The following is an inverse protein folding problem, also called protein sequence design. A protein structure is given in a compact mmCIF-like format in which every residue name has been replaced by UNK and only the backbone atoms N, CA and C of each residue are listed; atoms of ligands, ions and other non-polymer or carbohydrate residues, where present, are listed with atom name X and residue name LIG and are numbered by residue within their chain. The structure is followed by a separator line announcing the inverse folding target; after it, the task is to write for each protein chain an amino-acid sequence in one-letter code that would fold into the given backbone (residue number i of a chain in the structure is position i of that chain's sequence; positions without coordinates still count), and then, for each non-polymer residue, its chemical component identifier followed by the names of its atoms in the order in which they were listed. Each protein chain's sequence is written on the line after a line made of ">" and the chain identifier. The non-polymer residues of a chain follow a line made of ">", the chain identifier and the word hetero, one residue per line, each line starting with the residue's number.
data_IF_208880845801
#
_entry.id   IF_208880845801
#
_cell.length_a   1.000
_cell.length_b   1.000
_cell.length_c   1.000
_cell.angle_alpha   90.00
_cell.angle_beta   90.00
_cell.angle_gamma   90.00
#
_symmetry.space_group_name_H-M   'P 1'
#
loop_
_entity.id
_entity.type
_entity.pdbx_description
1 polymer ?
#
# COMPACT_ATOMS: atom_id res chain seq x y z
N UNK A 1 -5.20 -38.77 -55.24
CA UNK A 1 -4.37 -39.18 -54.19
C UNK A 1 -3.20 -37.52 -53.88
N UNK A 2 -4.28 -36.83 -53.24
CA UNK A 2 -3.06 -35.54 -52.92
C UNK A 2 -2.40 -35.55 -51.76
N UNK A 3 -1.15 -35.75 -51.79
CA UNK A 3 0.23 -35.87 -50.89
C UNK A 3 0.42 -34.46 -50.15
N UNK A 4 0.10 -34.66 -49.31
CA UNK A 4 0.50 -33.08 -48.05
C UNK A 4 1.98 -33.35 -47.35
N UNK A 5 2.88 -32.80 -48.40
CA UNK A 5 4.23 -32.42 -47.70
C UNK A 5 4.39 -31.79 -46.34
N UNK A 6 4.59 -32.39 -45.27
CA UNK A 6 4.36 -31.79 -43.93
C UNK A 6 6.09 -30.65 -43.99
N UNK A 7 5.57 -29.34 -43.06
CA UNK A 7 6.41 -28.04 -43.32
C UNK A 7 7.63 -28.52 -42.35
N UNK A 8 8.57 -28.42 -41.74
CA UNK A 8 9.91 -28.45 -40.80
C UNK A 8 8.55 -27.35 -39.80
N UNK A 9 8.76 -27.72 -38.63
CA UNK A 9 8.95 -27.33 -37.34
C UNK A 9 9.62 -26.35 -37.03
N UNK A 10 9.46 -24.97 -37.40
CA UNK A 10 10.82 -23.54 -36.66
C UNK A 10 11.07 -24.06 -35.39
N UNK A 11 12.59 -23.82 -35.02
CA UNK A 11 12.68 -23.75 -33.98
C UNK A 11 12.04 -22.40 -32.90
N UNK A 12 11.53 -22.74 -31.86
CA UNK A 12 10.95 -21.58 -31.21
C UNK A 12 12.10 -20.78 -30.57
N UNK A 13 12.15 -19.55 -31.22
CA UNK A 13 13.47 -18.57 -30.48
C UNK A 13 13.03 -18.12 -29.24
N UNK A 14 13.74 -18.71 -28.54
CA UNK A 14 13.63 -18.10 -26.51
C UNK A 14 13.46 -16.84 -26.70
N UNK A 15 12.20 -16.62 -26.30
CA UNK A 15 12.29 -15.00 -25.51
C UNK A 15 12.70 -14.72 -24.57
N UNK A 16 13.87 -13.69 -25.13
CA UNK A 16 14.80 -12.86 -24.67
C UNK A 16 13.92 -12.47 -23.38
N UNK A 17 13.76 -12.98 -22.08
CA UNK A 17 13.78 -12.55 -21.08
C UNK A 17 13.57 -10.87 -20.36
N UNK A 18 12.46 -10.34 -20.73
CA UNK A 18 12.43 -8.78 -20.66
C UNK A 18 13.23 -8.62 -19.34
N UNK A 19 14.24 -7.51 -18.90
CA UNK A 19 14.70 -7.25 -17.81
C UNK A 19 13.98 -7.05 -16.57
N UNK A 20 13.79 -8.50 -15.97
CA UNK A 20 12.94 -8.17 -14.70
C UNK A 20 13.49 -7.31 -13.56
N UNK A 21 12.34 -6.09 -14.07
CA UNK A 21 12.92 -4.45 -12.77
C UNK A 21 13.43 -4.93 -12.39
N UNK A 22 15.32 -4.50 -11.53
CA UNK A 22 15.82 -4.46 -10.83
C UNK A 22 14.76 -4.35 -9.28
N UNK A 23 14.82 -4.69 -8.16
CA UNK A 23 13.99 -4.85 -7.53
C UNK A 23 14.11 -3.00 -6.76
N UNK A 24 13.29 -2.55 -6.93
CA UNK A 24 12.88 -1.10 -6.10
C UNK A 24 13.30 -1.03 -4.93
N UNK A 25 15.07 -0.51 -4.88
CA UNK A 25 15.51 0.18 -3.33
C UNK A 25 14.65 -0.24 -2.01
N UNK A 26 14.38 -1.45 -1.47
CA UNK A 26 13.57 -1.49 -0.33
C UNK A 26 13.04 -2.86 -0.43
N UNK A 27 12.42 -3.53 -1.56
CA UNK A 27 12.23 -5.35 -1.74
C UNK A 27 10.81 -4.67 -0.47
N UNK A 28 10.47 -6.02 0.11
CA UNK A 28 9.37 -6.72 1.15
C UNK A 28 9.86 -6.14 2.19
N UNK A 29 10.53 -5.24 2.94
CA UNK A 29 10.94 -4.54 4.28
C UNK A 29 9.57 -3.30 4.29
N UNK A 30 8.96 -3.60 5.29
CA UNK A 30 8.12 -2.46 5.45
C UNK A 30 8.57 -1.12 6.31
N UNK A 31 9.39 -1.60 7.30
CA UNK A 31 10.07 -0.79 8.25
C UNK A 31 11.25 0.12 7.19
N UNK A 32 12.41 -0.21 6.08
CA UNK A 32 12.51 -0.01 5.11
C UNK A 32 11.73 1.30 4.75
N UNK A 33 10.20 1.07 3.99
CA UNK A 33 9.72 1.91 3.35
C UNK A 33 8.94 3.20 4.38
N UNK A 34 8.54 2.69 5.46
CA UNK A 34 8.56 3.70 7.12
C UNK A 34 9.66 4.63 7.63
N UNK A 35 10.97 4.12 6.85
CA UNK A 35 11.83 4.96 6.61
C UNK A 35 12.12 6.17 6.16
N UNK A 36 11.78 5.58 4.69
CA UNK A 36 11.91 6.59 3.56
C UNK A 36 10.63 7.45 3.68
N UNK A 37 9.78 6.88 3.94
CA UNK A 37 8.78 7.96 4.65
C UNK A 37 9.19 8.91 5.34
N UNK A 38 9.59 8.97 6.50
CA UNK A 38 10.17 10.12 7.50
C UNK A 38 10.87 11.06 6.98
N UNK A 39 11.78 10.42 6.14
CA UNK A 39 12.96 10.92 5.12
C UNK A 39 12.37 12.21 4.35
N UNK A 40 10.99 11.38 3.68
CA UNK A 40 10.21 13.21 2.47
C UNK A 40 9.44 13.83 3.72
N UNK A 41 8.76 13.52 4.69
CA UNK A 41 8.69 14.21 5.75
C UNK A 41 9.14 15.32 6.36
N UNK A 42 10.20 14.64 6.42
CA UNK A 42 11.36 15.69 7.28
C UNK A 42 11.74 17.16 5.93
N UNK A 43 11.69 16.47 5.01
CA UNK A 43 11.92 17.68 3.58
C UNK A 43 10.77 18.25 3.52
N UNK A 44 10.06 17.55 3.53
CA UNK A 44 8.08 18.29 3.32
C UNK A 44 8.43 19.24 4.41
N UNK A 45 8.63 19.14 5.44
CA UNK A 45 8.59 20.16 6.45
C UNK A 45 9.61 21.17 6.33
N UNK A 46 10.34 20.78 5.80
CA UNK A 46 11.58 21.83 5.98
C UNK A 46 11.22 22.62 4.62
N UNK A 47 10.41 22.26 3.41
CA UNK A 47 10.38 23.04 2.19
C UNK A 47 9.18 24.07 2.39
N UNK A 48 8.06 23.82 3.76
CA UNK A 48 6.78 24.22 4.16
C UNK A 48 7.41 25.15 5.14
N UNK A 49 8.33 24.97 5.71
CA UNK A 49 9.15 26.42 6.70
C UNK A 49 9.44 27.61 5.93
N UNK A 50 10.03 27.22 5.09
CA UNK A 50 10.59 28.36 4.07
C UNK A 50 9.94 28.90 2.90
N UNK A 51 8.78 28.41 2.51
CA UNK A 51 7.50 29.00 1.79
C UNK A 51 6.96 29.49 2.76
N UNK A 52 7.16 29.01 3.84
CA UNK A 52 5.92 30.54 5.07
C UNK A 52 7.08 31.32 5.28
N UNK A 53 8.36 31.84 5.62
CA UNK A 53 9.51 32.36 5.40
C UNK A 53 9.53 33.27 4.66
N UNK A 54 9.22 32.94 3.14
CA UNK A 54 9.34 33.49 1.98
C UNK A 54 8.06 34.42 1.63
N UNK A 55 6.91 33.98 2.30
CA UNK A 55 5.58 34.36 2.05
C UNK A 55 5.55 35.24 2.70
N UNK A 56 6.28 35.30 4.32
CA UNK A 56 6.38 36.56 5.48
C UNK A 56 7.34 37.76 4.69
N UNK A 57 8.31 37.53 3.85
CA UNK A 57 9.15 38.44 3.03
C UNK A 57 8.46 39.01 1.87
N UNK A 58 7.15 38.79 1.55
CA UNK A 58 6.57 39.51 0.69
C UNK A 58 7.27 38.79 -0.70
N UNK A 59 7.73 37.87 -0.68
CA UNK A 59 8.44 37.25 -1.88
C UNK A 59 7.30 35.87 -2.19
N UNK A 60 6.38 36.24 -3.01
CA UNK A 60 5.12 35.55 -3.43
C UNK A 60 6.07 34.18 -3.97
N UNK A 61 6.28 34.34 -5.28
CA UNK A 61 6.89 33.77 -6.49
C UNK A 61 7.54 32.43 -6.12
N UNK A 62 8.77 32.89 -4.81
CA UNK A 62 9.81 32.29 -4.35
C UNK A 62 8.90 31.07 -3.04
N UNK A 63 7.88 31.57 -2.45
CA UNK A 63 7.08 30.86 -1.60
C UNK A 63 6.24 29.72 -1.97
N UNK A 64 5.35 29.76 -3.66
CA UNK A 64 5.24 29.30 -4.42
C UNK A 64 5.61 28.06 -4.51
N UNK A 65 6.97 28.17 -5.32
CA UNK A 65 7.77 27.30 -5.75
C UNK A 65 8.34 26.35 -4.30
N UNK A 66 8.74 26.85 -3.24
CA UNK A 66 8.85 26.24 -1.97
C UNK A 66 7.47 25.24 -1.61
N UNK A 67 6.21 25.34 -1.83
CA UNK A 67 4.88 24.75 -1.62
C UNK A 67 5.18 23.85 -2.77
N UNK A 68 5.29 24.01 -3.86
CA UNK A 68 5.07 22.98 -5.11
C UNK A 68 6.10 22.16 -4.77
N UNK A 69 7.29 21.97 -4.45
CA UNK A 69 8.58 21.19 -3.76
C UNK A 69 7.71 20.63 -2.59
N UNK A 70 7.10 21.03 -1.62
CA UNK A 70 6.75 20.36 -0.43
C UNK A 70 5.75 19.84 -1.01
N UNK A 71 4.51 19.44 -1.35
CA UNK A 71 3.63 19.34 -2.23
C UNK A 71 4.76 17.63 -2.73
N UNK A 72 5.22 17.72 -3.37
CA UNK A 72 5.64 16.44 -4.01
C UNK A 72 6.65 15.79 -2.82
N UNK A 73 7.00 16.06 -1.89
CA UNK A 73 7.64 15.53 -1.16
C UNK A 73 6.41 14.57 -0.13
N UNK A 74 5.49 15.17 -0.06
CA UNK A 74 4.38 14.63 0.10
C UNK A 74 3.77 13.89 -0.41
N UNK A 75 3.42 13.61 -2.29
CA UNK A 75 3.42 12.64 -2.62
C UNK A 75 3.89 11.35 -2.59
N UNK A 76 5.21 11.74 -2.18
CA UNK A 76 6.54 10.54 -2.37
C UNK A 76 6.27 9.95 -0.61
N UNK A 77 6.26 10.96 0.05
CA UNK A 77 6.25 10.25 1.41
C UNK A 77 4.62 9.39 1.50
N UNK A 78 3.71 9.59 0.74
CA UNK A 78 2.29 8.92 0.58
C UNK A 78 2.71 7.42 0.12
N UNK A 79 3.38 7.49 -1.10
CA UNK A 79 3.75 6.49 -1.40
C UNK A 79 4.60 5.83 -0.71
N UNK A 80 5.61 6.01 -0.34
CA UNK A 80 6.49 5.14 0.58
C UNK A 80 5.35 4.58 2.32
N UNK A 81 4.93 5.39 2.48
CA UNK A 81 4.08 5.12 3.42
C UNK A 81 2.87 3.43 2.81
N UNK A 82 2.62 4.18 1.94
CA UNK A 82 0.99 3.21 1.42
C UNK A 82 2.06 1.62 0.87
N UNK A 83 3.35 1.34 0.39
CA UNK A 83 4.17 0.60 0.18
C UNK A 83 4.54 -0.13 1.55
N UNK A 84 4.76 0.39 2.65
CA UNK A 84 4.90 -0.22 4.10
C UNK A 84 3.57 -0.86 4.46
N UNK A 85 2.19 -0.06 4.30
CA UNK A 85 1.39 -0.32 4.37
C UNK A 85 0.67 -1.70 3.72
N UNK A 86 1.30 -1.92 2.68
CA UNK A 86 0.65 -2.84 1.87
C UNK A 86 1.75 -4.34 1.69
N UNK A 87 3.21 -3.97 2.30
CA UNK A 87 4.03 -4.50 2.80
C UNK A 87 3.24 -5.83 3.87
N UNK A 88 3.16 -5.09 5.24
CA UNK A 88 2.53 -5.35 6.73
C UNK A 88 1.87 -6.32 6.31
N UNK A 89 0.71 -5.76 5.58
CA UNK A 89 -0.39 -6.52 5.15
C UNK A 89 -0.35 -7.58 4.82
N UNK A 90 0.33 -7.68 3.63
CA UNK A 90 0.37 -9.12 3.04
C UNK A 90 1.01 -9.73 3.94
N UNK A 91 2.65 -9.69 4.27
CA UNK A 91 3.84 -10.21 5.30
C UNK A 91 2.18 -10.74 6.25
N UNK A 92 1.56 -10.02 7.30
CA UNK A 92 0.79 -10.21 8.39
C UNK A 92 -0.22 -11.46 8.01
N UNK A 93 -1.21 -11.15 6.98
CA UNK A 93 -2.17 -12.08 6.84
C UNK A 93 -1.97 -13.70 5.90
N UNK A 94 -0.72 -13.65 5.07
CA UNK A 94 0.48 -14.63 4.56
C UNK A 94 -0.01 -16.18 4.68
N UNK A 95 -0.67 -16.29 6.39
CA UNK A 95 -0.92 -17.24 7.04
C UNK A 95 -1.83 -17.52 7.58
N UNK A 96 -2.92 -16.46 8.00
CA UNK A 96 -3.98 -15.62 8.88
C UNK A 96 -5.55 -16.35 7.82
N UNK A 97 -6.09 -17.07 8.69
CA UNK A 97 -7.31 -17.61 8.23
C UNK A 97 -8.16 -16.59 7.18
N UNK A 98 -9.23 -16.78 6.60
CA UNK A 98 -10.01 -16.16 5.50
C UNK A 98 -10.40 -15.38 5.93
N UNK A 99 -11.56 -16.03 7.57
CA UNK A 99 -12.12 -14.76 8.37
C UNK A 99 -11.61 -14.26 9.06
N UNK A 100 -10.16 -13.60 9.62
CA UNK A 100 -9.10 -13.12 10.22
C UNK A 100 -8.97 -11.85 9.35
N UNK A 101 -8.45 -11.04 9.90
CA UNK A 101 -7.50 -9.99 8.92
C UNK A 101 -6.84 -9.31 10.08
N UNK A 102 -5.29 -9.18 9.94
CA UNK A 102 -4.71 -8.88 10.89
C UNK A 102 -4.10 -7.36 10.24
N UNK A 103 -4.46 -6.01 10.86
CA UNK A 103 -3.98 -4.81 11.08
C UNK A 103 -3.03 -4.54 11.47
N UNK A 104 -2.13 -5.43 12.21
CA UNK A 104 -1.22 -4.96 13.58
C UNK A 104 -0.24 -4.17 12.81
N UNK A 105 0.41 -2.93 13.24
CA UNK A 105 1.46 -2.28 12.64
C UNK A 105 1.42 -1.72 11.39
N UNK A 106 0.02 -1.53 11.37
CA UNK A 106 -0.70 -0.37 10.75
C UNK A 106 -1.12 1.39 10.80
N UNK A 107 -0.93 2.03 10.22
CA UNK A 107 -1.60 3.30 10.86
C UNK A 107 -2.83 3.59 10.91
N UNK A 108 -3.82 4.10 11.57
CA UNK A 108 -5.13 4.24 11.87
C UNK A 108 -5.75 4.30 10.04
N UNK A 109 -5.17 5.24 9.41
CA UNK A 109 -5.86 5.59 8.57
C UNK A 109 -5.73 4.33 7.21
N UNK A 110 -4.90 3.80 7.15
CA UNK A 110 -4.02 2.84 6.49
C UNK A 110 -5.15 1.43 6.78
N UNK A 111 -5.45 0.92 8.54
CA UNK A 111 -6.32 0.36 8.21
C UNK A 111 -7.34 0.03 8.65
N UNK A 112 -8.12 1.19 8.58
CA UNK A 112 -9.70 1.79 8.38
C UNK A 112 -9.18 1.86 6.62
N UNK A 113 -9.06 2.20 5.76
CA UNK A 113 -8.40 1.59 4.37
C UNK A 113 -9.15 0.30 4.44
N UNK A 114 -8.03 -0.54 4.70
CA UNK A 114 -7.83 -2.25 4.67
C UNK A 114 -9.33 -2.52 4.97
N UNK A 115 -9.76 -2.04 6.45
CA UNK A 115 -11.01 -2.74 6.34
C UNK A 115 -12.20 -2.55 5.87
N UNK A 116 -12.66 -1.17 5.52
CA UNK A 116 -13.57 -1.11 4.51
C UNK A 116 -13.88 -2.41 3.18
N UNK A 117 -11.87 -2.12 3.12
CA UNK A 117 -11.64 -3.31 1.51
C UNK A 117 -12.18 -4.61 1.70
N UNK A 118 -12.02 -5.06 3.10
CA UNK A 118 -12.18 -6.18 3.80
C UNK A 118 -13.22 -6.68 4.07
N UNK A 119 -14.08 -5.68 4.28
CA UNK A 119 -16.09 -5.62 4.93
C UNK A 119 -16.52 -5.58 3.57
N UNK A 120 -16.11 -5.08 2.93
CA UNK A 120 -16.67 -5.17 1.21
C UNK A 120 -16.68 -6.57 0.87
N UNK A 121 -15.48 -7.06 0.39
CA UNK A 121 -15.23 -8.39 0.22
C UNK A 121 -15.83 -9.23 1.04
N UNK A 122 -15.99 -9.54 2.50
CA UNK A 122 -16.45 -10.18 3.28
C UNK A 122 -18.12 -10.24 2.68
N UNK A 123 -18.91 -9.63 2.64
CA UNK A 123 -20.03 -9.00 1.99
C UNK A 123 -20.33 -9.66 0.89
N UNK A 124 -19.52 -9.62 -0.17
CA UNK A 124 -19.75 -9.93 -1.70
C UNK A 124 -19.71 -11.54 -1.23
N UNK A 125 -18.63 -11.97 -0.63
CA UNK A 125 -18.16 -14.11 -0.53
C UNK A 125 -19.70 -14.29 0.54
N UNK A 126 -20.43 -13.55 1.02
CA UNK A 126 -21.51 -13.89 1.60
C UNK A 126 -21.37 -14.52 3.45
N UNK A 127 -19.59 -13.68 3.31
CA UNK A 127 -19.38 -14.31 5.02
C UNK A 127 -20.47 -13.49 6.31
N UNK A 128 -20.21 -14.31 7.63
CA UNK A 128 -21.03 -14.06 8.00
C UNK A 128 -20.32 -12.93 9.28
N UNK A 129 -19.46 -13.14 9.23
CA UNK A 129 -18.37 -11.95 10.40
C UNK A 129 -16.73 -12.15 9.89
N UNK A 130 -16.19 -10.83 9.90
CA UNK A 130 -14.98 -10.46 10.32
C UNK A 130 -13.72 -10.60 11.61
N UNK A 131 -12.75 -11.10 11.88
CA UNK A 131 -12.29 -11.13 13.05
C UNK A 131 -11.09 -9.57 12.74
N UNK A 132 -10.80 -9.02 13.14
CA UNK A 132 -9.67 -7.77 13.45
C UNK A 132 -8.81 -8.14 14.35
N UNK A 133 -7.14 -7.96 13.81
CA UNK A 133 -6.59 -8.27 15.08
C UNK A 133 -5.63 -6.65 14.64
N UNK A 134 -5.48 -5.62 15.64
CA UNK A 134 -5.08 -4.44 15.80
C UNK A 134 -4.09 -4.07 16.89
N UNK A 135 -3.46 -5.39 17.47
CA UNK A 135 -2.36 -4.88 18.48
C UNK A 135 -1.95 -6.45 18.73
N UNK A 136 -0.57 -6.23 19.42
CA UNK A 136 0.36 -7.01 19.95
C UNK A 136 0.49 -6.81 21.50
N UNK A 137 -0.48 -6.02 22.20
CA UNK A 137 -0.68 -5.88 23.50
C UNK A 137 -0.34 -6.71 24.39
N UNK A 138 0.62 -6.41 25.16
CA UNK A 138 1.40 -7.74 26.37
C UNK A 138 0.56 -8.18 27.43
N UNK A 139 -0.86 -7.70 27.33
CA UNK A 139 -1.70 -8.04 28.60
C UNK A 139 -3.29 -7.35 27.57
N UNK A 140 -4.09 -8.80 27.13
CA UNK A 140 -5.33 -8.52 26.57
C UNK A 140 -5.66 -8.30 24.63
N UNK A 141 -5.46 -9.62 24.23
CA UNK A 141 -5.91 -9.33 22.87
C UNK A 141 -7.48 -8.96 22.38
N UNK A 142 -7.97 -8.20 22.47
CA UNK A 142 -9.40 -7.73 22.41
C UNK A 142 -9.38 -8.12 20.81
N UNK A 143 -10.25 -9.17 20.40
CA UNK A 143 -10.55 -9.77 19.30
C UNK A 143 -11.71 -9.03 19.23
N UNK A 144 -12.07 -8.23 17.95
CA UNK A 144 -13.29 -7.33 17.63
C UNK A 144 -13.46 -8.18 16.43
N UNK A 145 -14.81 -9.11 16.79
CA UNK A 145 -15.18 -9.88 15.69
C UNK A 145 -16.64 -8.39 14.96
N UNK A 146 -16.59 -8.23 13.88
CA UNK A 146 -17.43 -7.70 12.81
C UNK A 146 -18.70 -8.30 12.53
N UNK A 147 -19.31 -8.06 12.61
CA UNK A 147 -20.61 -9.41 12.18
C UNK A 147 -21.11 -8.38 10.93
N UNK A 148 -20.67 -9.09 9.48
CA UNK A 148 -21.50 -8.58 8.13
C UNK A 148 -22.32 -8.81 8.50
N UNK A 149 -23.84 -8.09 8.97
CA UNK A 149 -24.97 -8.67 8.18
C UNK A 149 -25.18 -7.83 6.57
N UNK A 150 -25.89 -8.70 6.51
CA UNK A 150 -26.53 -8.59 4.89
C UNK A 150 -27.77 -7.39 5.32
N UNK A 151 -27.59 -6.51 4.86
CA UNK A 151 -28.57 -5.81 4.86
C UNK A 151 -29.43 -6.04 3.71
N UNK A 152 -30.42 -6.90 3.41
CA UNK A 152 -31.56 -7.96 2.70
C UNK A 152 -32.18 -8.67 3.07
N UNK A 153 -33.26 -7.94 4.36
CA UNK A 153 -34.96 -8.95 4.34
C UNK A 153 -35.54 -7.55 4.21
N UNK A 154 -36.11 -7.55 2.90
CA UNK A 154 -37.73 -6.94 2.87
C UNK A 154 -37.89 -7.14 1.34
#
# INVERSE_FOLDING_TARGET
>A
MGNKIALPKVPQLRKKREPEAAPAEGGDDPDYWRQEARQHAERRNEFFERSQAAYRQNKGGEAKTLSDQGKEEERLMQQANQRASDTHFKRNNASVEPDFVDLHGLYVREAEAIMEKQIARARREKRDHLVAIVGQGHHNARYRALCCKNGGDT
#
